data_IF_206054179387
#
_entry.id   IF_206054179387
#
_cell.length_a   1.000
_cell.length_b   1.000
_cell.length_c   1.000
_cell.angle_alpha   90.00
_cell.angle_beta   90.00
_cell.angle_gamma   90.00
#
_symmetry.space_group_name_H-M   'P 1'
#
loop_
_entity.id
_entity.type
_entity.pdbx_description
1 polymer ?
#
# COMPACT_ATOMS: atom_id res chain seq x y z
N UNK A 1 -58.32 -21.00 -3.57
CA UNK A 1 -58.11 -19.32 -4.13
C UNK A 1 -56.60 -19.47 -3.29
N UNK A 2 -55.57 -20.10 -3.81
CA UNK A 2 -54.45 -20.35 -3.41
C UNK A 2 -53.22 -19.45 -4.22
N UNK A 3 -52.74 -18.42 -3.75
CA UNK A 3 -51.78 -17.32 -3.83
C UNK A 3 -50.68 -18.84 -4.12
N UNK A 4 -49.83 -18.68 -5.16
CA UNK A 4 -48.33 -19.15 -5.23
C UNK A 4 -47.02 -17.46 -5.53
N UNK A 5 -46.15 -17.73 -4.79
CA UNK A 5 -45.24 -16.27 -5.07
C UNK A 5 -44.91 -16.25 -6.64
N UNK A 6 -44.62 -15.05 -7.28
CA UNK A 6 -43.79 -14.75 -7.99
C UNK A 6 -42.52 -15.48 -8.57
N UNK A 7 -42.50 -15.76 -9.29
CA UNK A 7 -41.05 -17.01 -10.00
C UNK A 7 -40.26 -15.84 -10.19
N UNK A 8 -39.19 -15.72 -9.75
CA UNK A 8 -37.93 -14.93 -9.98
C UNK A 8 -37.06 -15.79 -11.22
N UNK A 9 -36.58 -15.52 -12.68
CA UNK A 9 -35.85 -15.41 -13.69
C UNK A 9 -34.98 -16.40 -13.36
N UNK A 10 -34.37 -17.53 -14.42
CA UNK A 10 -33.10 -18.58 -14.06
C UNK A 10 -32.13 -17.80 -14.29
N UNK A 11 -31.18 -17.72 -13.15
CA UNK A 11 -29.34 -17.37 -13.12
C UNK A 11 -28.76 -18.39 -14.15
N UNK A 12 -29.40 -18.73 -14.96
CA UNK A 12 -28.51 -19.79 -16.00
C UNK A 12 -28.51 -19.42 -17.16
N UNK A 13 -28.05 -17.68 -17.80
CA UNK A 13 -27.69 -17.03 -18.88
C UNK A 13 -26.72 -15.87 -18.64
N UNK A 14 -25.40 -16.80 -18.84
CA UNK A 14 -24.28 -15.68 -18.63
C UNK A 14 -24.40 -14.50 -20.32
N UNK A 15 -24.29 -13.28 -19.53
CA UNK A 15 -24.34 -12.14 -20.48
C UNK A 15 -23.37 -12.40 -21.53
N UNK A 16 -22.50 -13.07 -21.51
CA UNK A 16 -21.03 -12.77 -22.26
C UNK A 16 -20.91 -13.70 -23.38
N UNK A 17 -21.82 -15.33 -23.40
CA UNK A 17 -21.70 -16.61 -24.00
C UNK A 17 -21.98 -15.95 -26.14
N UNK A 18 -21.02 -15.61 -26.04
CA UNK A 18 -20.95 -15.59 -27.81
C UNK A 18 -21.45 -16.88 -28.29
N UNK A 19 -22.74 -16.40 -29.31
CA UNK A 19 -23.33 -17.38 -29.90
C UNK A 19 -22.52 -18.22 -31.17
N UNK A 20 -22.91 -19.72 -31.11
CA UNK A 20 -22.43 -20.76 -31.95
C UNK A 20 -21.82 -20.57 -33.26
N UNK A 21 -21.27 -20.98 -34.27
CA UNK A 21 -21.10 -22.14 -35.33
C UNK A 21 -19.91 -22.68 -36.07
N UNK A 22 -20.86 -23.62 -35.50
CA UNK A 22 -19.97 -25.32 -36.03
C UNK A 22 -19.60 -25.12 -37.69
N UNK A 23 -18.18 -25.49 -37.81
CA UNK A 23 -17.64 -26.55 -38.94
C UNK A 23 -16.65 -27.61 -38.73
N UNK A 24 -16.91 -28.76 -38.95
CA UNK A 24 -16.31 -29.96 -39.02
C UNK A 24 -15.66 -30.36 -40.26
N UNK A 25 -14.84 -30.71 -40.34
CA UNK A 25 -14.23 -31.91 -41.12
C UNK A 25 -12.64 -31.83 -41.56
N UNK A 26 -12.00 -33.06 -41.41
CA UNK A 26 -11.39 -34.08 -42.06
C UNK A 26 -10.58 -33.65 -43.17
N UNK A 27 -8.89 -33.87 -43.49
CA UNK A 27 -8.27 -35.46 -43.19
C UNK A 27 -6.92 -34.76 -43.82
N UNK A 28 -6.32 -35.88 -43.01
CA UNK A 28 -4.77 -35.88 -43.39
C UNK A 28 -3.38 -35.31 -43.54
N UNK A 29 -2.44 -35.40 -42.86
CA UNK A 29 -0.84 -36.03 -43.31
C UNK A 29 -0.74 -37.09 -44.52
N UNK A 30 0.49 -36.68 -45.29
CA UNK A 30 1.89 -37.09 -44.75
C UNK A 30 3.00 -36.51 -45.23
N UNK A 31 3.99 -36.48 -44.56
CA UNK A 31 5.62 -37.46 -44.94
C UNK A 31 6.07 -35.95 -45.94
N UNK A 32 7.67 -35.25 -46.27
CA UNK A 32 9.21 -36.53 -45.92
C UNK A 32 10.22 -35.65 -45.60
N UNK A 33 11.01 -35.79 -45.16
CA UNK A 33 12.42 -35.41 -45.15
C UNK A 33 13.70 -34.91 -45.46
N UNK A 34 14.47 -34.69 -44.04
CA UNK A 34 15.85 -34.08 -44.36
C UNK A 34 16.43 -34.00 -45.55
N UNK A 35 17.05 -33.32 -45.72
CA UNK A 35 18.77 -32.90 -46.14
C UNK A 35 20.11 -32.16 -46.36
N UNK A 36 20.34 -31.43 -45.37
CA UNK A 36 21.50 -30.81 -46.26
C UNK A 36 22.43 -31.48 -46.95
N UNK A 37 23.78 -30.73 -47.39
CA UNK A 37 24.57 -30.34 -47.10
C UNK A 37 25.57 -29.42 -48.03
N UNK A 38 26.35 -28.55 -47.25
CA UNK A 38 27.54 -28.07 -47.75
C UNK A 38 27.70 -26.55 -48.69
N UNK A 39 28.48 -25.83 -47.66
CA UNK A 39 29.60 -24.84 -47.89
C UNK A 39 29.83 -23.43 -48.77
N UNK A 40 30.17 -22.32 -48.10
CA UNK A 40 31.53 -21.65 -47.93
C UNK A 40 31.38 -20.67 -47.43
N UNK A 41 32.47 -20.58 -46.60
CA UNK A 41 33.60 -19.10 -45.88
C UNK A 41 32.08 -18.22 -45.85
N UNK A 42 33.14 -17.54 -44.01
CA UNK A 42 33.13 -16.53 -43.91
C UNK A 42 34.33 -15.52 -43.79
N UNK A 43 33.94 -14.23 -44.05
CA UNK A 43 34.70 -13.81 -42.67
C UNK A 43 33.96 -12.81 -42.01
N UNK A 44 34.31 -12.57 -40.60
CA UNK A 44 34.39 -11.71 -39.37
C UNK A 44 34.13 -10.60 -39.79
N UNK A 45 33.09 -9.95 -39.27
CA UNK A 45 33.10 -8.13 -39.37
C UNK A 45 32.05 -8.02 -38.29
N UNK A 46 32.49 -7.40 -37.15
CA UNK A 46 31.50 -6.59 -36.19
C UNK A 46 30.58 -7.05 -35.84
N UNK A 47 30.51 -7.66 -34.45
CA UNK A 47 29.15 -8.05 -33.47
C UNK A 47 28.70 -6.00 -32.92
N UNK A 48 27.85 -5.74 -33.57
CA UNK A 48 27.51 -4.17 -32.82
C UNK A 48 27.09 -4.79 -31.38
N UNK A 49 28.25 -4.58 -30.38
CA UNK A 49 28.11 -4.53 -29.14
C UNK A 49 26.98 -4.13 -28.31
N UNK A 50 25.70 -5.02 -27.54
CA UNK A 50 25.04 -4.91 -27.09
C UNK A 50 25.12 -3.99 -26.14
N UNK A 51 24.23 -2.73 -26.69
CA UNK A 51 24.46 -1.39 -25.61
C UNK A 51 23.32 -1.71 -25.15
N UNK A 52 23.93 -2.42 -23.49
CA UNK A 52 23.12 -1.85 -22.32
C UNK A 52 22.89 -0.53 -22.30
N UNK A 53 21.11 -0.71 -22.14
CA UNK A 53 20.24 0.90 -22.23
C UNK A 53 20.81 1.06 -21.10
N UNK A 54 22.17 2.05 -20.34
CA UNK A 54 22.14 3.12 -19.34
C UNK A 54 20.80 3.89 -19.66
N UNK A 55 19.87 3.41 -19.39
CA UNK A 55 18.65 4.34 -19.28
C UNK A 55 19.35 5.00 -17.91
N UNK A 56 19.64 6.34 -18.13
CA UNK A 56 19.40 7.29 -16.89
C UNK A 56 17.95 7.21 -16.63
N UNK A 57 17.53 6.44 -15.86
CA UNK A 57 15.61 6.06 -15.18
C UNK A 57 15.76 7.30 -14.66
N UNK A 58 15.14 8.72 -15.35
CA UNK A 58 14.50 9.73 -15.05
C UNK A 58 13.60 9.55 -13.97
N UNK A 59 13.82 9.75 -13.22
CA UNK A 59 13.37 9.50 -11.82
C UNK A 59 12.23 10.30 -11.74
N UNK A 60 11.05 9.77 -11.68
CA UNK A 60 9.22 10.40 -11.35
C UNK A 60 9.06 10.69 -9.62
N UNK A 61 8.51 11.28 -9.44
CA UNK A 61 8.31 12.28 -7.78
C UNK A 61 7.12 11.16 -8.00
N UNK A 62 6.56 10.39 -7.09
CA UNK A 62 7.19 10.13 -5.59
C UNK A 62 8.10 9.54 -5.73
N UNK A 63 9.26 9.94 -4.80
CA UNK A 63 10.26 8.73 -4.26
C UNK A 63 9.89 7.40 -3.99
N UNK A 64 10.23 6.43 -4.41
CA UNK A 64 9.84 5.04 -4.06
C UNK A 64 11.14 4.01 -3.53
N UNK A 65 10.95 3.40 -2.75
CA UNK A 65 11.66 2.42 -2.18
C UNK A 65 12.16 1.38 -2.99
N UNK A 66 11.00 0.78 -3.72
CA UNK A 66 11.33 -0.34 -4.32
C UNK A 66 12.13 -0.12 -5.69
N UNK A 67 12.02 0.83 -6.78
CA UNK A 67 12.58 0.99 -7.68
C UNK A 67 14.52 1.22 -6.98
N UNK A 68 14.56 1.67 -5.92
CA UNK A 68 16.03 1.59 -5.56
C UNK A 68 16.23 0.77 -5.35
N UNK A 69 15.77 -0.19 -4.74
CA UNK A 69 16.16 -1.76 -3.88
C UNK A 69 15.95 -2.71 -5.39
N UNK A 70 15.16 -2.47 -6.68
CA UNK A 70 15.21 -3.43 -7.67
C UNK A 70 16.42 -2.86 -8.22
N UNK A 71 16.96 -2.16 -8.30
CA UNK A 71 18.88 -1.84 -8.91
C UNK A 71 19.57 -2.51 -8.10
N UNK A 72 19.75 -2.62 -7.11
CA UNK A 72 19.75 -3.42 -6.19
C UNK A 72 20.32 -5.17 -6.28
N UNK A 73 19.33 -5.23 -7.16
CA UNK A 73 18.81 -6.60 -7.19
C UNK A 73 18.04 -7.54 -6.38
N UNK A 74 16.96 -6.50 -5.14
CA UNK A 74 16.28 -7.23 -4.18
C UNK A 74 14.66 -6.86 -4.66
N UNK A 75 14.30 -7.81 -5.21
CA UNK A 75 12.72 -8.02 -4.76
C UNK A 75 12.52 -8.13 -3.65
N UNK A 76 10.99 -6.77 -3.60
CA UNK A 76 11.03 -6.46 -2.30
C UNK A 76 9.41 -5.51 -2.66
N UNK A 77 8.38 -6.12 -1.73
CA UNK A 77 6.83 -5.83 -1.86
C UNK A 77 7.20 -4.40 -0.85
N UNK A 78 6.48 -2.88 -1.39
CA UNK A 78 6.82 -1.71 -0.89
C UNK A 78 5.24 -1.47 -0.18
N UNK A 79 4.76 -0.92 0.76
CA UNK A 79 4.22 -0.35 1.31
C UNK A 79 4.38 0.93 1.63
N UNK A 80 3.82 2.22 0.75
CA UNK A 80 4.37 3.57 1.75
C UNK A 80 3.38 3.65 2.74
N UNK A 81 4.24 4.44 4.00
CA UNK A 81 3.38 4.31 5.01
C UNK A 81 3.28 5.76 5.22
N UNK A 82 3.91 7.26 4.49
CA UNK A 82 4.23 8.20 5.07
C UNK A 82 4.79 9.08 4.25
N UNK A 83 4.04 9.27 3.10
CA UNK A 83 4.51 10.53 1.70
C UNK A 83 4.64 11.67 1.67
N UNK A 84 5.52 12.86 1.89
CA UNK A 84 5.47 14.09 1.90
C UNK A 84 4.78 15.24 0.81
N UNK A 85 4.02 15.38 1.24
CA UNK A 85 3.05 16.32 -0.29
C UNK A 85 3.97 17.05 -1.40
N UNK A 86 5.80 16.98 -1.31
CA UNK A 86 6.36 17.51 -2.02
C UNK A 86 6.51 15.82 -3.23
N UNK A 87 6.48 14.58 -2.65
CA UNK A 87 7.00 13.53 -2.82
C UNK A 87 8.43 12.96 -2.67
N UNK A 88 9.56 14.38 -2.43
CA UNK A 88 10.55 14.04 -1.97
C UNK A 88 11.15 13.16 -0.73
N UNK A 89 10.20 13.05 0.45
CA UNK A 89 10.64 12.00 1.26
C UNK A 89 9.13 11.13 1.49
N UNK A 90 9.52 9.86 1.36
CA UNK A 90 8.80 8.73 1.76
C UNK A 90 9.04 7.55 2.57
N UNK A 91 8.42 7.46 3.37
CA UNK A 91 8.68 6.13 4.16
C UNK A 91 7.47 4.89 4.24
N UNK A 92 8.39 4.13 3.84
CA UNK A 92 7.60 2.92 3.56
C UNK A 92 7.91 1.55 4.68
N UNK A 93 7.19 0.97 4.66
CA UNK A 93 7.38 -0.68 4.84
C UNK A 93 7.70 -1.61 3.95
N UNK A 94 9.08 -2.10 3.29
CA UNK A 94 9.65 -3.21 2.69
C UNK A 94 9.43 -4.64 3.35
N UNK A 95 8.61 -5.53 2.38
CA UNK A 95 8.64 -6.69 2.94
C UNK A 95 9.54 -7.85 1.80
N UNK A 96 10.32 -8.32 2.48
CA UNK A 96 11.24 -9.28 1.48
C UNK A 96 11.60 -10.53 2.54
N UNK A 97 11.88 -11.80 1.60
CA UNK A 97 11.75 -12.64 1.78
C UNK A 97 11.75 -13.30 3.01
N UNK A 98 12.63 -13.11 4.05
CA UNK A 98 12.67 -13.11 5.53
C UNK A 98 12.85 -11.76 6.35
N UNK A 99 13.14 -10.36 5.92
CA UNK A 99 13.25 -9.85 6.56
C UNK A 99 12.33 -8.49 6.17
N UNK A 100 11.66 -7.55 7.66
CA UNK A 100 10.61 -6.61 7.51
C UNK A 100 11.47 -5.47 7.87
N UNK A 101 11.57 -4.64 6.56
CA UNK A 101 12.51 -3.12 6.79
C UNK A 101 11.83 -2.26 7.14
N UNK A 102 11.62 -1.20 8.11
CA UNK A 102 11.26 0.30 7.62
C UNK A 102 12.37 1.21 7.04
N UNK A 103 12.26 1.61 5.53
CA UNK A 103 12.95 2.42 5.13
C UNK A 103 12.48 3.69 5.05
N UNK A 104 13.02 5.09 5.27
CA UNK A 104 12.76 6.51 4.86
C UNK A 104 13.70 6.93 3.67
N UNK A 105 13.26 7.21 2.42
CA UNK A 105 13.71 7.83 1.43
C UNK A 105 13.48 9.31 1.63
N UNK A 106 14.91 9.44 1.01
CA UNK A 106 15.04 11.37 0.97
C UNK A 106 15.71 11.49 -0.13
N UNK A 107 15.13 12.72 -1.26
CA UNK A 107 15.13 13.24 -2.28
C UNK A 107 15.48 13.98 -2.12
N UNK A 108 17.22 14.82 -1.73
CA UNK A 108 17.96 16.06 -1.45
C UNK A 108 17.59 16.68 -2.83
N UNK A 109 18.08 18.29 -2.26
CA UNK A 109 18.07 19.45 -3.50
C UNK A 109 19.33 19.17 -3.95
N UNK A 110 20.60 18.46 -3.85
CA UNK A 110 21.28 18.05 -4.09
C UNK A 110 21.35 16.78 -5.45
N UNK A 111 19.95 16.52 -5.53
CA UNK A 111 19.61 15.59 -6.83
C UNK A 111 19.69 14.07 -6.49
N UNK A 112 20.39 13.90 -5.37
CA UNK A 112 20.55 12.83 -4.56
C UNK A 112 19.66 12.16 -3.86
N UNK A 113 19.59 10.69 -3.96
CA UNK A 113 18.37 9.82 -3.05
C UNK A 113 19.59 9.39 -1.65
N UNK A 114 19.40 9.73 -0.73
CA UNK A 114 19.09 8.83 0.37
C UNK A 114 18.69 7.89 0.90
N UNK A 115 18.78 6.59 0.72
CA UNK A 115 17.96 6.02 1.91
C UNK A 115 18.47 5.50 3.14
N UNK A 116 17.69 6.06 4.50
CA UNK A 116 18.03 5.87 5.43
C UNK A 116 17.04 4.50 6.23
N UNK A 117 17.50 3.19 6.63
CA UNK A 117 17.21 2.32 7.24
C UNK A 117 16.60 2.05 8.34
N UNK A 118 15.88 2.41 8.88
CA UNK A 118 14.98 3.29 10.66
C UNK A 118 14.92 1.78 11.30
N UNK A 119 14.64 0.49 10.72
CA UNK A 119 14.38 -0.54 11.37
C UNK A 119 14.48 -1.66 10.21
N UNK A 120 15.03 -2.88 11.13
CA UNK A 120 15.36 -4.57 10.37
C UNK A 120 14.76 -5.26 11.23
N UNK A 121 13.95 -5.95 10.67
CA UNK A 121 13.26 -7.60 11.98
C UNK A 121 13.03 -8.32 10.86
N UNK A 122 14.39 -9.32 11.71
CA UNK A 122 14.22 -10.82 11.21
C UNK A 122 13.44 -11.91 11.79
N UNK A 123 12.83 -12.72 10.68
CA UNK A 123 12.51 -13.97 10.48
C UNK A 123 12.05 -14.62 11.69
N UNK A 124 11.80 -14.11 12.74
CA UNK A 124 11.07 -14.32 14.50
C UNK A 124 9.47 -13.09 14.85
N UNK A 125 9.17 -13.29 13.65
CA UNK A 125 8.03 -12.75 13.87
C UNK A 125 6.70 -13.44 14.81
N UNK A 126 6.40 -13.62 15.40
CA UNK A 126 5.84 -14.33 16.67
C UNK A 126 3.81 -13.82 16.38
N UNK A 127 3.63 -12.36 16.36
CA UNK A 127 2.83 -11.87 15.97
C UNK A 127 2.61 -10.61 15.51
N UNK A 128 1.45 -9.81 14.84
CA UNK A 128 1.52 -8.68 14.14
C UNK A 128 0.26 -8.01 14.50
N UNK A 129 0.21 -6.86 15.13
CA UNK A 129 -1.46 -6.03 15.92
C UNK A 129 -1.05 -5.34 14.99
N UNK A 130 -1.96 -5.10 14.29
CA UNK A 130 -2.56 -3.41 13.92
C UNK A 130 -3.55 -2.41 14.68
N UNK A 131 -3.14 -1.94 15.03
CA UNK A 131 -3.94 -0.76 16.22
C UNK A 131 -4.23 0.29 15.76
N UNK A 132 -5.53 1.03 15.30
CA UNK A 132 -6.15 1.93 14.95
C UNK A 132 -6.77 2.87 16.00
N UNK A 133 -6.43 4.35 16.28
CA UNK A 133 -7.13 4.60 17.21
C UNK A 133 -8.36 5.01 16.84
N UNK A 134 -9.68 4.53 17.33
CA UNK A 134 -11.01 4.53 17.00
C UNK A 134 -11.35 5.13 18.15
N UNK A 135 -10.81 5.48 18.86
CA UNK A 135 -11.53 5.69 20.74
C UNK A 135 -12.01 7.52 20.46
N UNK A 136 -11.31 7.86 19.34
CA UNK A 136 -11.38 9.23 18.92
C UNK A 136 -12.87 9.79 17.79
N UNK A 137 -12.52 8.76 16.97
CA UNK A 137 -13.85 8.55 15.93
C UNK A 137 -14.76 7.96 16.46
N UNK A 138 -15.19 7.32 17.10
CA UNK A 138 -16.33 6.72 17.73
C UNK A 138 -17.25 7.41 18.55
N UNK A 139 -16.52 8.19 19.38
CA UNK A 139 -16.99 9.50 19.92
C UNK A 139 -17.28 10.87 19.18
N UNK A 140 -16.83 10.55 18.07
CA UNK A 140 -17.23 11.73 17.60
C UNK A 140 -18.23 12.82 18.10
N UNK A 141 -19.17 12.74 18.13
CA UNK A 141 -20.52 12.80 18.87
C UNK A 141 -20.29 13.64 19.99
N UNK A 142 -19.61 13.25 20.93
CA UNK A 142 -19.52 13.70 22.59
C UNK A 142 -18.55 14.96 21.75
N UNK A 143 -17.43 15.08 21.15
CA UNK A 143 -16.14 16.02 21.16
C UNK A 143 -17.07 17.09 20.81
N UNK A 144 -18.44 16.78 19.46
CA UNK A 144 -19.02 18.08 18.89
C UNK A 144 -20.13 18.85 19.71
N UNK A 145 -20.78 17.81 20.87
CA UNK A 145 -21.72 18.74 21.53
C UNK A 145 -20.76 18.98 22.81
N UNK A 146 -19.81 18.57 23.62
CA UNK A 146 -18.48 19.54 24.11
C UNK A 146 -18.28 21.31 23.96
N UNK A 147 -17.69 21.18 22.00
CA UNK A 147 -17.78 22.31 21.70
C UNK A 147 -19.42 23.19 22.07
N UNK A 148 -20.35 22.84 21.73
CA UNK A 148 -21.26 23.54 21.48
C UNK A 148 -21.69 23.91 23.00
N UNK A 149 -21.01 22.87 23.56
CA UNK A 149 -21.98 22.97 25.51
C UNK A 149 -20.92 24.25 26.08
N UNK A 150 -19.69 24.21 25.57
CA UNK A 150 -18.70 25.06 26.21
C UNK A 150 -18.45 25.91 25.55
N UNK A 151 -19.22 26.55 24.35
CA UNK A 151 -19.18 27.73 23.37
C UNK A 151 -20.88 28.57 24.85
N UNK A 152 -21.45 27.94 24.87
CA UNK A 152 -22.90 28.16 25.25
C UNK A 152 -22.36 28.56 26.66
N UNK A 153 -22.15 27.81 27.16
CA UNK A 153 -21.36 27.93 28.75
C UNK A 153 -20.65 28.87 29.20
N UNK A 154 -19.30 29.27 27.77
CA UNK A 154 -18.96 30.29 28.02
C UNK A 154 -19.75 31.97 28.49
N UNK A 155 -21.01 31.70 27.65
CA UNK A 155 -21.68 33.28 27.81
C UNK A 155 -22.57 33.39 29.00
N UNK A 156 -22.70 31.83 29.94
CA UNK A 156 -22.98 32.10 31.39
C UNK A 156 -22.28 32.70 32.06
N UNK A 157 -22.63 33.99 33.30
CA UNK A 157 -22.01 34.65 34.56
C UNK A 157 -21.57 33.25 35.20
N UNK A 158 -20.28 33.43 36.01
CA UNK A 158 -19.99 32.47 36.86
C UNK A 158 -19.43 31.07 36.56
N UNK A 159 -20.35 30.56 35.03
CA UNK A 159 -19.92 29.25 34.83
C UNK A 159 -18.72 28.82 33.21
N UNK A 160 -18.50 30.13 32.74
CA UNK A 160 -17.79 30.78 31.92
C UNK A 160 -16.25 30.36 31.40
N UNK A 161 -15.63 30.29 33.14
CA UNK A 161 -14.00 29.18 32.91
C UNK A 161 -14.32 27.82 32.98
N UNK A 162 -15.30 26.92 33.40
CA UNK A 162 -15.74 25.65 33.08
C UNK A 162 -15.94 25.75 31.67
N UNK A 163 -16.99 26.42 31.16
CA UNK A 163 -17.17 26.63 30.01
C UNK A 163 -15.92 26.40 28.66
N UNK A 164 -14.94 27.58 29.24
CA UNK A 164 -13.79 27.49 27.94
C UNK A 164 -12.74 26.01 28.45
N UNK A 165 -13.19 25.05 29.13
CA UNK A 165 -12.04 24.30 29.95
C UNK A 165 -12.85 23.45 29.01
N UNK A 166 -14.35 23.13 28.94
CA UNK A 166 -14.88 22.19 28.55
C UNK A 166 -14.93 22.44 26.45
N UNK A 167 -14.92 23.47 25.92
CA UNK A 167 -14.49 23.93 24.94
C UNK A 167 -13.29 23.54 24.69
N UNK A 168 -12.39 23.88 25.09
CA UNK A 168 -10.87 23.79 25.04
C UNK A 168 -10.75 22.04 24.26
N UNK A 169 -11.48 21.32 25.59
CA UNK A 169 -11.23 19.39 25.84
C UNK A 169 -11.90 19.26 24.59
N UNK A 170 -13.15 19.81 23.88
CA UNK A 170 -13.73 19.35 22.63
C UNK A 170 -13.07 19.94 21.63
N UNK A 171 -12.76 20.76 21.64
CA UNK A 171 -11.71 21.40 20.22
C UNK A 171 -10.82 20.25 19.97
N UNK A 172 -9.31 20.12 21.44
CA UNK A 172 -8.97 19.22 21.07
C UNK A 172 -8.84 17.72 21.17
N UNK A 173 -9.77 17.08 21.22
CA UNK A 173 -10.42 16.16 21.12
C UNK A 173 -11.30 15.75 19.32
N UNK A 174 -11.64 17.27 19.20
CA UNK A 174 -11.96 17.42 17.66
C UNK A 174 -10.78 16.63 17.23
N UNK A 175 -9.23 17.67 17.40
CA UNK A 175 -8.34 18.11 16.52
C UNK A 175 -7.67 16.48 16.57
N UNK A 176 -8.04 15.37 17.04
CA UNK A 176 -7.22 14.40 17.94
C UNK A 176 -7.94 13.41 17.21
N UNK A 177 -9.05 13.68 17.02
CA UNK A 177 -10.02 12.90 16.03
C UNK A 177 -9.23 12.92 14.49
N UNK A 178 -8.97 13.85 13.75
CA UNK A 178 -8.73 13.56 12.55
C UNK A 178 -6.88 13.50 12.72
N UNK A 179 -6.55 13.34 13.33
CA UNK A 179 -5.06 12.77 13.82
C UNK A 179 -5.14 11.22 13.85
N UNK A 180 -5.38 10.82 12.62
CA UNK A 180 -5.23 8.84 12.29
C UNK A 180 -4.00 8.75 12.56
N UNK A 181 -3.50 8.33 13.66
CA UNK A 181 -2.52 7.41 14.63
C UNK A 181 -2.70 6.30 14.35
N UNK A 182 -1.96 5.50 13.37
CA UNK A 182 -1.80 3.87 13.70
C UNK A 182 -0.14 3.42 14.36
N UNK A 183 -0.46 2.52 15.13
CA UNK A 183 0.67 1.67 15.71
C UNK A 183 0.55 0.10 15.29
N UNK A 184 1.88 -0.02 14.77
CA UNK A 184 2.09 -1.46 14.36
C UNK A 184 3.10 -1.73 15.46
N UNK A 185 2.32 -2.80 16.03
CA UNK A 185 3.12 -3.88 17.23
C UNK A 185 3.81 -4.91 16.04
N UNK A 186 5.20 -5.11 16.03
CA UNK A 186 5.60 -6.52 15.81
C UNK A 186 6.23 -7.07 17.37
N UNK A 187 5.89 -8.45 17.46
CA UNK A 187 6.01 -9.39 18.43
C UNK A 187 7.11 -10.23 18.19
N UNK A 188 7.92 -10.53 18.53
CA UNK A 188 9.08 -11.75 18.22
C UNK A 188 9.28 -12.78 19.23
N UNK A 189 10.17 -13.79 19.63
CA UNK A 189 10.27 -14.59 20.69
C UNK A 189 10.78 -14.22 21.63
N UNK A 190 11.27 -12.91 22.08
CA UNK A 190 11.56 -12.61 23.38
C UNK A 190 11.55 -10.77 23.13
N UNK A 191 10.62 -10.17 21.88
CA UNK A 191 10.50 -8.31 22.12
C UNK A 191 9.39 -8.25 21.97
N UNK A 192 9.05 -6.28 22.14
CA UNK A 192 7.81 -6.35 21.14
C UNK A 192 8.39 -4.75 20.38
N UNK A 193 8.29 -5.09 19.20
CA UNK A 193 8.48 -3.59 18.58
C UNK A 193 7.43 -2.27 18.16
N UNK A 194 6.82 -1.50 18.50
CA UNK A 194 5.77 -0.68 18.59
C UNK A 194 6.52 0.62 17.43
N UNK A 195 5.87 0.80 16.52
CA UNK A 195 6.33 1.69 16.08
C UNK A 195 4.59 2.59 15.27
N UNK A 196 4.64 3.80 15.49
CA UNK A 196 3.56 4.68 15.36
C UNK A 196 3.82 5.77 13.87
N UNK A 197 2.44 5.67 13.42
CA UNK A 197 2.67 6.23 11.81
C UNK A 197 1.55 7.49 12.00
N UNK A 198 1.39 8.53 11.49
CA UNK A 198 0.47 9.33 11.63
C UNK A 198 0.61 9.33 9.96
N UNK A 199 -1.07 9.55 10.16
CA UNK A 199 -1.63 9.71 8.14
C UNK A 199 -1.77 11.26 7.89
N UNK A 200 -1.44 12.15 9.28
CA UNK A 200 -1.23 13.36 8.74
C UNK A 200 -0.36 14.30 8.35
N UNK A 201 -0.53 14.75 7.38
CA UNK A 201 0.67 15.48 6.33
C UNK A 201 1.35 14.71 5.56
N UNK A 202 0.46 13.67 4.74
CA UNK A 202 0.60 12.67 4.29
C UNK A 202 -0.42 12.20 3.23
N UNK A 203 -0.04 11.53 1.67
CA UNK A 203 -1.07 10.89 0.92
C UNK A 203 -1.90 9.93 2.00
N UNK A 204 -3.12 10.27 2.49
CA UNK A 204 -4.07 9.70 3.59
C UNK A 204 -4.72 8.50 2.32
N UNK A 205 -5.16 8.63 1.54
CA UNK A 205 -5.36 7.63 0.43
C UNK A 205 -4.74 6.20 -0.05
N UNK A 206 -3.38 6.56 -0.21
CA UNK A 206 -2.31 5.27 -0.15
C UNK A 206 -1.79 4.86 1.17
N UNK A 207 -1.73 5.92 2.20
CA UNK A 207 -1.20 5.31 3.92
C UNK A 207 -2.39 4.39 4.01
N UNK A 208 -3.83 4.23 4.01
CA UNK A 208 -4.79 3.91 4.33
C UNK A 208 -4.88 2.25 3.58
N UNK A 209 -4.82 2.53 2.17
CA UNK A 209 -4.91 1.26 1.09
C UNK A 209 -3.33 0.09 1.77
N UNK A 210 -2.12 1.39 1.69
CA UNK A 210 -1.25 0.25 2.51
C UNK A 210 -1.13 -0.39 3.85
N UNK A 211 -1.77 0.21 4.83
CA UNK A 211 -2.12 -0.07 6.20
C UNK A 211 -3.01 -1.29 6.13
N UNK A 212 -3.90 -1.56 4.99
CA UNK A 212 -4.84 -2.52 5.05
C UNK A 212 -4.25 -3.95 4.18
N UNK A 213 -3.61 -3.42 3.51
CA UNK A 213 -2.58 -4.73 2.74
C UNK A 213 -1.44 -5.12 3.77
N UNK A 214 -0.59 -4.76 4.59
CA UNK A 214 0.16 -5.09 5.37
C UNK A 214 -0.40 -5.84 6.55
N UNK A 215 -1.53 -5.94 6.59
CA UNK A 215 -1.73 -7.43 7.46
C UNK A 215 -1.91 -8.69 6.85
N UNK A 216 -2.17 -9.04 6.03
CA UNK A 216 -2.69 -9.77 4.93
C UNK A 216 -0.95 -10.04 4.16
N UNK A 217 -0.42 -8.96 4.38
CA UNK A 217 1.17 -9.55 3.81
C UNK A 217 1.62 -10.24 4.52
N UNK A 218 2.27 -9.47 5.76
CA UNK A 218 2.94 -10.06 7.26
C UNK A 218 2.37 -10.90 7.81
N UNK A 219 0.59 -11.80 7.33
CA UNK A 219 0.14 -13.00 7.93
C UNK A 219 1.17 -14.23 6.82
N UNK A 220 1.60 -14.01 5.91
CA UNK A 220 2.24 -15.43 4.77
C UNK A 220 3.49 -15.41 4.97
N UNK A 221 3.84 -14.42 5.83
CA UNK A 221 5.73 -14.95 6.51
C UNK A 221 5.61 -15.04 7.92
N UNK A 222 4.39 -14.97 8.36
CA UNK A 222 4.27 -16.23 10.34
C UNK A 222 3.78 -17.56 9.75
#
# INVERSE_FOLDING_TARGET
MSDAPEAWPDDDQDPFAASDELSEAQDEAPSTEENQPETTDEPQEESPAEEQPTATEQWTLPVRVAPVMAISGEEVKEFPLNESVDGRRNTSLIVSNNLIRIIQVTYDDDGQRRLNVKTVLKNELTGFTHSHNELMHKHQWMWVSAIFAGLVATFIPFLGFFGQLILAGGLIGWLYMHLEIHTLEFSTSGSKHKVHFTGYGSNRPMFRASMALIGPTIAKYM
#
